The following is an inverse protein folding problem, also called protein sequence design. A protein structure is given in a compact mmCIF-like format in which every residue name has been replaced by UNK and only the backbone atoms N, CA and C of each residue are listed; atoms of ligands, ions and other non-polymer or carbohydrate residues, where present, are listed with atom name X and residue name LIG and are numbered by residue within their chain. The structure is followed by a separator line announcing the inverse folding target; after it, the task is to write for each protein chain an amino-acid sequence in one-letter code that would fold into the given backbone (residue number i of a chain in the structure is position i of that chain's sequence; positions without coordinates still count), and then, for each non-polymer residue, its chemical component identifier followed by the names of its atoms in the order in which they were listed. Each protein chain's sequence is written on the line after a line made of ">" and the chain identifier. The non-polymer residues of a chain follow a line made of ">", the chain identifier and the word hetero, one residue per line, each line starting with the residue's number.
data_IF_221991238963
#
_entry.id   IF_221991238963
#
_cell.length_a   1.000
_cell.length_b   1.000
_cell.length_c   1.000
_cell.angle_alpha   90.00
_cell.angle_beta   90.00
_cell.angle_gamma   90.00
#
_symmetry.space_group_name_H-M   'P 1'
#
loop_
_entity.id
_entity.type
_entity.pdbx_description
1 polymer ?
#
# COMPACT_ATOMS: atom_id res chain seq x y z
N UNK A 1 33.76 -56.26 -33.83
CA UNK A 1 33.09 -55.08 -34.21
C UNK A 1 32.63 -54.16 -33.10
N UNK A 2 33.11 -53.08 -32.84
CA UNK A 2 32.91 -52.55 -31.33
C UNK A 2 31.42 -51.48 -31.79
N UNK A 3 30.13 -51.53 -31.41
CA UNK A 3 29.35 -50.92 -31.48
C UNK A 3 29.41 -48.95 -30.65
N UNK A 4 29.70 -48.36 -31.12
CA UNK A 4 30.06 -47.04 -30.96
C UNK A 4 28.35 -46.75 -30.36
N UNK A 5 28.37 -47.03 -29.15
CA UNK A 5 26.94 -46.39 -28.14
C UNK A 5 27.59 -44.95 -28.09
N UNK A 6 26.87 -44.20 -28.26
CA UNK A 6 27.14 -42.69 -27.88
C UNK A 6 26.73 -42.43 -26.59
N UNK A 7 27.03 -42.10 -25.71
CA UNK A 7 26.39 -41.72 -24.41
C UNK A 7 24.82 -40.81 -24.50
N UNK A 8 24.22 -41.30 -24.22
CA UNK A 8 22.11 -40.39 -24.26
C UNK A 8 22.83 -39.38 -23.54
N UNK A 9 22.68 -38.32 -24.33
CA UNK A 9 22.83 -36.45 -23.84
C UNK A 9 21.27 -35.89 -23.89
N UNK A 10 21.01 -35.11 -22.92
CA UNK A 10 19.51 -34.41 -23.53
C UNK A 10 19.78 -33.23 -24.27
N UNK A 11 19.20 -32.53 -24.99
CA UNK A 11 19.11 -31.15 -26.06
C UNK A 11 19.54 -30.21 -24.81
N UNK A 12 20.36 -29.45 -24.66
CA UNK A 12 20.76 -27.98 -23.80
C UNK A 12 20.24 -26.75 -25.11
N UNK A 13 20.15 -27.15 -26.19
CA UNK A 13 20.07 -25.60 -27.74
C UNK A 13 18.67 -25.32 -26.80
N UNK A 14 18.61 -24.41 -25.73
CA UNK A 14 17.43 -23.80 -25.36
C UNK A 14 16.99 -22.58 -26.14
N UNK A 15 15.80 -22.74 -27.33
CA UNK A 15 15.37 -21.97 -28.23
C UNK A 15 14.72 -20.74 -27.12
N UNK A 16 14.81 -19.46 -27.69
CA UNK A 16 15.01 -18.06 -27.02
C UNK A 16 14.15 -17.67 -25.70
N UNK A 17 13.42 -18.62 -25.16
CA UNK A 17 12.50 -18.55 -24.11
C UNK A 17 13.11 -18.92 -22.78
N UNK A 18 14.20 -19.15 -22.53
CA UNK A 18 14.62 -19.59 -21.37
C UNK A 18 15.59 -18.74 -21.03
N UNK A 19 15.58 -18.21 -19.39
CA UNK A 19 16.66 -17.54 -18.96
C UNK A 19 17.73 -18.35 -18.23
N UNK A 20 18.53 -18.53 -19.20
CA UNK A 20 19.73 -19.78 -19.02
C UNK A 20 21.40 -19.00 -18.65
N UNK A 21 21.53 -19.03 -17.94
CA UNK A 21 23.09 -18.58 -17.71
C UNK A 21 24.13 -18.75 -19.15
N UNK A 22 24.48 -18.13 -20.17
CA UNK A 22 24.94 -18.66 -21.45
C UNK A 22 26.23 -20.14 -20.65
N UNK A 23 27.24 -19.14 -19.41
CA UNK A 23 28.12 -19.51 -18.88
C UNK A 23 27.56 -21.36 -18.40
N UNK A 24 26.98 -21.27 -17.65
CA UNK A 24 26.19 -22.83 -17.29
C UNK A 24 26.08 -23.66 -17.96
N UNK A 25 25.44 -23.40 -19.50
CA UNK A 25 25.05 -24.14 -20.59
C UNK A 25 26.77 -24.66 -21.13
N UNK A 26 27.64 -23.81 -20.89
CA UNK A 26 29.27 -23.86 -21.41
C UNK A 26 29.48 -24.89 -20.20
N UNK A 27 29.85 -24.56 -19.02
CA UNK A 27 29.95 -25.57 -17.97
C UNK A 27 29.21 -27.62 -18.13
N UNK A 28 28.31 -26.94 -18.55
CA UNK A 28 27.19 -28.58 -18.90
C UNK A 28 27.96 -29.17 -19.80
N UNK A 29 28.71 -28.67 -21.02
CA UNK A 29 29.30 -29.15 -22.17
C UNK A 29 30.57 -29.32 -22.05
N UNK A 30 31.67 -28.96 -20.85
CA UNK A 30 32.80 -29.34 -20.82
C UNK A 30 32.62 -30.17 -19.73
N UNK A 31 31.90 -30.59 -19.00
CA UNK A 31 31.31 -31.99 -17.58
C UNK A 31 31.02 -33.07 -19.25
N UNK A 32 30.18 -32.76 -19.81
CA UNK A 32 29.98 -33.70 -21.08
C UNK A 32 31.34 -34.43 -22.23
N UNK A 33 32.71 -34.01 -22.04
CA UNK A 33 33.59 -34.31 -22.67
C UNK A 33 33.58 -35.95 -22.98
N UNK A 34 33.89 -35.97 -24.09
CA UNK A 34 34.44 -38.28 -24.04
C UNK A 34 35.66 -38.30 -23.41
N UNK A 35 37.21 -37.09 -23.54
CA UNK A 35 37.64 -37.08 -22.78
C UNK A 35 38.30 -36.84 -21.87
N UNK A 36 38.03 -37.78 -20.51
CA UNK A 36 38.24 -37.79 -19.00
C UNK A 36 39.03 -36.61 -18.39
N UNK A 37 40.71 -36.48 -18.93
CA UNK A 37 41.31 -35.68 -18.95
C UNK A 37 40.55 -34.50 -18.88
N UNK A 38 39.70 -34.27 -20.32
CA UNK A 38 38.86 -32.26 -20.22
C UNK A 38 37.55 -32.42 -18.88
N UNK A 39 37.20 -33.45 -18.42
CA UNK A 39 36.11 -32.73 -17.48
C UNK A 39 37.06 -32.30 -16.77
N UNK A 40 36.08 -31.07 -16.41
CA UNK A 40 36.87 -30.59 -15.04
C UNK A 40 36.32 -31.25 -13.57
N UNK A 41 37.20 -31.20 -12.52
CA UNK A 41 37.13 -31.72 -11.20
C UNK A 41 36.14 -30.93 -10.96
N UNK A 42 35.27 -31.50 -9.57
CA UNK A 42 34.58 -31.84 -8.93
C UNK A 42 34.65 -30.07 -8.05
N UNK A 43 36.06 -29.49 -7.82
CA UNK A 43 36.32 -28.15 -6.96
C UNK A 43 35.94 -27.83 -7.90
N UNK A 44 36.78 -27.43 -9.46
CA UNK A 44 36.26 -26.24 -10.10
C UNK A 44 35.23 -26.26 -10.50
N UNK A 45 34.41 -27.19 -10.86
CA UNK A 45 32.46 -27.30 -11.02
C UNK A 45 32.07 -26.20 -10.01
N UNK A 46 32.15 -26.71 -8.82
CA UNK A 46 31.93 -25.72 -7.59
C UNK A 46 32.37 -24.63 -7.42
N UNK A 47 33.58 -23.93 -7.68
CA UNK A 47 33.67 -22.87 -7.83
C UNK A 47 33.24 -22.25 -9.08
N UNK A 48 33.36 -22.99 -9.84
CA UNK A 48 32.43 -22.16 -11.23
C UNK A 48 30.91 -21.74 -11.12
N UNK A 49 29.79 -22.53 -10.24
CA UNK A 49 28.81 -22.56 -10.32
C UNK A 49 28.52 -21.46 -8.92
N UNK A 50 29.72 -21.50 -7.97
CA UNK A 50 29.46 -20.82 -6.93
C UNK A 50 30.07 -18.91 -7.50
N UNK A 51 30.88 -18.82 -8.24
CA UNK A 51 31.06 -17.92 -9.18
C UNK A 51 29.59 -17.28 -10.18
N UNK A 52 28.99 -17.91 -10.92
CA UNK A 52 27.66 -17.92 -11.59
C UNK A 52 26.88 -17.72 -10.82
N UNK A 53 26.64 -17.86 -9.17
CA UNK A 53 24.77 -17.73 -8.29
C UNK A 53 25.36 -16.47 -7.70
N UNK A 54 26.76 -15.71 -7.56
CA UNK A 54 26.88 -14.96 -6.41
C UNK A 54 26.03 -13.34 -7.19
N UNK A 55 25.96 -13.62 -8.00
CA UNK A 55 24.76 -12.46 -8.94
C UNK A 55 22.98 -12.77 -8.54
N UNK A 56 22.50 -13.80 -8.06
CA UNK A 56 21.26 -14.12 -7.62
C UNK A 56 20.87 -14.04 -6.76
N UNK A 57 21.12 -14.49 -5.27
CA UNK A 57 20.88 -13.81 -4.08
C UNK A 57 20.56 -12.87 -3.54
N UNK A 58 21.23 -11.72 -4.14
CA UNK A 58 21.00 -10.38 -3.62
C UNK A 58 19.69 -9.09 -4.74
N UNK A 59 19.73 -9.53 -5.84
CA UNK A 59 18.46 -8.97 -6.75
C UNK A 59 16.83 -9.45 -6.43
N UNK A 60 16.34 -10.59 -5.63
CA UNK A 60 15.13 -10.23 -5.63
C UNK A 60 14.57 -9.99 -4.59
N UNK A 61 15.16 -10.34 -3.32
CA UNK A 61 14.96 -10.05 -2.35
C UNK A 61 15.12 -8.53 -1.60
N UNK A 62 15.89 -8.22 -2.09
CA UNK A 62 16.54 -6.83 -1.96
C UNK A 62 15.33 -5.60 -2.87
N UNK A 63 15.23 -6.24 -3.84
CA UNK A 63 14.21 -5.78 -4.77
C UNK A 63 12.65 -5.27 -3.82
N UNK A 64 12.13 -6.64 -3.28
CA UNK A 64 10.88 -7.42 -2.46
C UNK A 64 11.25 -5.92 -1.72
N UNK A 65 12.13 -5.94 -0.79
CA UNK A 65 12.42 -4.83 0.56
C UNK A 65 12.25 -3.61 -0.04
N UNK A 66 12.72 -3.23 -0.75
CA UNK A 66 12.78 -1.91 -1.68
C UNK A 66 11.31 -1.63 -2.07
N UNK A 67 10.34 -2.46 -2.62
CA UNK A 67 9.01 -2.03 -3.20
C UNK A 67 8.15 -2.02 -1.58
N UNK A 68 8.25 -3.00 -0.95
CA UNK A 68 7.11 -2.78 0.39
C UNK A 68 7.72 -1.51 1.59
N UNK A 69 9.13 -1.24 1.19
CA UNK A 69 9.62 0.06 2.53
C UNK A 69 8.83 0.93 1.07
N UNK A 70 9.04 1.53 0.44
CA UNK A 70 8.49 2.75 -0.73
C UNK A 70 6.75 2.26 -0.63
N UNK A 71 6.27 1.43 -0.49
CA UNK A 71 4.88 1.11 -0.05
C UNK A 71 4.26 1.43 1.41
N UNK A 72 5.10 1.22 2.25
CA UNK A 72 4.91 1.49 3.33
C UNK A 72 5.41 2.87 3.49
N UNK A 73 6.07 3.39 3.47
CA UNK A 73 6.43 5.05 3.38
C UNK A 73 5.23 5.86 2.31
N UNK A 74 5.11 5.51 1.61
CA UNK A 74 3.59 6.24 0.27
C UNK A 74 2.13 5.84 1.28
N UNK A 75 2.56 5.00 1.61
CA UNK A 75 0.74 4.88 2.70
C UNK A 75 0.73 5.23 3.62
N UNK A 76 1.92 5.58 4.92
CA UNK A 76 1.96 6.56 5.73
C UNK A 76 1.81 7.97 5.19
N UNK A 77 2.41 8.76 3.97
CA UNK A 77 2.31 9.66 3.95
C UNK A 77 0.72 10.02 3.08
N UNK A 78 0.19 9.23 2.49
CA UNK A 78 -1.40 9.25 2.56
C UNK A 78 -2.14 9.01 3.55
N UNK A 79 -2.19 8.50 4.40
CA UNK A 79 -3.02 8.35 6.11
C UNK A 79 -2.28 9.83 6.62
N UNK A 80 -1.52 10.33 6.52
CA UNK A 80 -1.02 11.48 7.10
C UNK A 80 -1.68 12.34 6.62
N UNK A 81 -1.69 12.69 5.34
CA UNK A 81 -2.73 13.94 4.86
C UNK A 81 -3.77 13.40 4.87
N UNK A 82 -4.81 12.11 4.53
CA UNK A 82 -6.19 12.12 5.09
C UNK A 82 -6.61 12.50 6.51
N UNK A 83 -5.25 11.93 7.58
CA UNK A 83 -6.08 12.78 8.89
C UNK A 83 -5.61 13.69 9.11
N UNK A 84 -4.99 14.68 8.30
CA UNK A 84 -5.08 16.25 8.40
C UNK A 84 -6.05 16.70 8.01
N UNK A 85 -6.40 16.61 6.85
CA UNK A 85 -8.04 17.06 6.37
C UNK A 85 -8.88 16.72 7.27
N UNK A 86 -9.03 15.54 7.44
CA UNK A 86 -10.28 14.79 8.65
C UNK A 86 -10.32 15.58 9.57
N UNK A 87 -8.88 15.71 10.21
CA UNK A 87 -9.00 17.18 11.70
C UNK A 87 -9.80 18.44 11.09
N UNK A 88 -9.36 18.76 9.92
CA UNK A 88 -9.35 20.15 9.55
C UNK A 88 -11.26 20.24 8.96
N UNK A 89 -11.56 19.36 8.81
CA UNK A 89 -13.05 19.47 8.47
C UNK A 89 -13.60 19.01 9.62
N UNK A 90 -13.42 18.29 10.87
CA UNK A 90 -14.18 18.08 12.07
C UNK A 90 -14.26 19.12 12.72
N UNK A 91 -13.17 20.01 12.40
CA UNK A 91 -13.19 21.53 13.25
C UNK A 91 -13.92 22.39 13.30
N UNK A 92 -14.19 22.12 11.53
CA UNK A 92 -15.33 23.33 11.24
C UNK A 92 -16.39 22.96 11.38
N UNK A 93 -16.85 21.76 11.18
CA UNK A 93 -18.24 20.94 11.80
C UNK A 93 -18.38 21.42 13.10
N UNK A 94 -17.29 21.26 14.07
CA UNK A 94 -17.58 22.01 16.04
C UNK A 94 -17.28 22.78 15.87
N UNK A 95 -16.82 24.03 14.91
CA UNK A 95 -17.20 25.50 14.91
C UNK A 95 -18.51 25.68 14.52
N UNK A 96 -19.39 25.57 13.81
CA UNK A 96 -20.79 25.53 13.31
C UNK A 96 -21.48 24.95 14.20
N UNK A 97 -21.13 23.74 14.81
CA UNK A 97 -22.24 23.37 15.90
C UNK A 97 -22.10 24.19 17.02
N UNK A 98 -21.26 24.53 17.35
CA UNK A 98 -20.82 25.83 19.00
C UNK A 98 -21.50 27.46 18.03
N UNK A 99 -21.71 27.17 17.23
CA UNK A 99 -22.46 28.26 16.80
C UNK A 99 -23.71 28.52 16.53
N UNK A 100 -24.45 27.86 16.50
CA UNK A 100 -25.44 27.44 16.64
C UNK A 100 -27.01 26.91 17.18
N UNK A 101 -25.80 26.09 18.48
CA UNK A 101 -26.30 25.73 19.36
C UNK A 101 -25.47 26.15 21.00
N UNK A 102 -26.09 25.89 22.14
CA UNK A 102 -25.44 26.04 23.40
C UNK A 102 -24.64 25.16 23.58
N UNK A 103 -23.91 25.31 23.68
CA UNK A 103 -22.46 24.61 24.73
C UNK A 103 -22.84 23.12 24.91
N UNK A 104 -23.69 23.49 25.90
CA UNK A 104 -24.18 22.22 26.31
C UNK A 104 -24.77 21.29 25.67
N UNK A 105 -26.02 21.99 24.83
CA UNK A 105 -26.63 20.98 24.01
C UNK A 105 -25.62 20.30 22.81
N UNK A 106 -24.68 21.14 22.22
CA UNK A 106 -23.42 20.47 21.37
C UNK A 106 -22.74 19.61 21.71
N UNK A 107 -22.37 19.72 22.82
CA UNK A 107 -21.32 18.60 24.10
C UNK A 107 -22.20 17.41 23.96
N UNK A 108 -23.47 17.30 24.19
CA UNK A 108 -24.37 16.64 24.27
C UNK A 108 -24.25 15.60 23.01
N UNK A 109 -24.82 16.10 22.07
CA UNK A 109 -24.93 15.92 20.75
C UNK A 109 -23.48 15.37 20.20
N UNK A 110 -22.75 15.40 20.00
CA UNK A 110 -21.18 14.97 19.92
C UNK A 110 -21.03 13.92 20.73
N UNK A 111 -21.61 13.70 22.20
CA UNK A 111 -20.92 12.66 22.31
C UNK A 111 -22.47 11.29 22.41
N UNK A 112 -23.11 11.91 21.18
CA UNK A 112 -24.20 11.05 20.80
C UNK A 112 -25.40 10.40 22.07
N UNK A 113 -25.32 11.38 22.92
CA UNK A 113 -26.34 11.06 24.33
C UNK A 113 -27.95 12.34 23.83
N UNK A 114 -28.57 11.31 24.07
CA UNK A 114 -30.30 12.30 23.71
C UNK A 114 -30.32 13.20 24.64
N UNK A 115 -31.14 14.06 23.86
CA UNK A 115 -31.22 15.65 24.89
C UNK A 115 -32.92 15.20 25.50
N UNK A 116 -33.01 15.11 27.03
CA UNK A 116 -34.10 14.94 27.47
C UNK A 116 -34.55 16.59 28.01
N UNK A 117 -35.89 16.65 27.56
CA UNK A 117 -36.51 18.37 27.46
C UNK A 117 -36.20 18.52 29.21
N UNK A 118 -36.05 19.66 29.15
CA UNK A 118 -35.70 19.73 30.56
C UNK A 118 -37.03 20.82 31.60
N UNK A 119 -37.52 20.45 32.47
CA UNK A 119 -38.61 21.58 33.56
C UNK A 119 -37.50 22.16 34.31
N UNK A 120 -38.48 23.80 34.12
CA UNK A 120 -37.87 24.26 34.97
C UNK A 120 -39.16 25.20 35.75
N UNK A 121 -39.20 25.34 37.28
CA UNK A 121 -40.08 25.81 38.03
C UNK A 121 -40.64 27.62 37.55
N UNK A 122 -39.59 28.13 37.53
CA UNK A 122 -39.39 29.52 36.69
C UNK A 122 -38.53 29.84 35.48
N UNK A 123 -39.21 30.39 34.96
CA UNK A 123 -38.36 30.86 33.81
C UNK A 123 -38.52 32.19 33.58
N UNK A 124 -37.34 33.04 32.78
CA UNK A 124 -37.70 34.21 31.86
C UNK A 124 -37.75 34.17 30.41
N UNK A 125 -38.50 34.21 29.46
CA UNK A 125 -38.86 34.56 28.28
C UNK A 125 -38.63 35.79 27.48
N UNK A 126 -37.86 35.60 26.43
CA UNK A 126 -37.11 36.94 25.79
C UNK A 126 -37.78 37.13 24.70
N UNK A 127 -38.70 37.64 24.16
CA UNK A 127 -39.14 37.72 22.51
C UNK A 127 -38.67 39.02 22.05
N UNK A 128 -37.86 38.41 21.08
CA UNK A 128 -37.36 39.82 19.94
C UNK A 128 -37.58 39.21 18.74
N UNK A 129 -38.28 39.78 17.83
CA UNK A 129 -38.69 39.88 16.62
C UNK A 129 -37.36 40.48 16.13
N UNK A 130 -37.31 39.87 14.73
CA UNK A 130 -36.09 40.83 13.62
C UNK A 130 -36.88 41.23 12.85
N UNK A 131 -36.94 42.37 12.85
CA UNK A 131 -37.99 43.55 11.55
C UNK A 131 -37.32 42.82 10.57
N UNK A 132 -38.65 42.57 9.48
CA UNK A 132 -38.60 41.82 8.08
C UNK A 132 -38.29 40.28 8.31
N UNK A 133 -37.64 39.88 9.12
CA UNK A 133 -37.33 38.15 9.33
C UNK A 133 -38.13 37.63 8.28
N UNK A 134 -39.35 37.47 8.75
CA UNK A 134 -40.64 37.14 8.19
C UNK A 134 -40.87 37.44 6.96
N UNK A 135 -40.81 38.48 6.38
CA UNK A 135 -40.49 38.61 5.27
C UNK A 135 -39.41 38.32 4.01
N UNK A 136 -38.36 38.14 4.97
CA UNK A 136 -37.25 37.68 4.38
C UNK A 136 -37.35 35.79 4.00
N UNK A 137 -37.97 35.39 5.09
CA UNK A 137 -37.99 33.82 5.00
C UNK A 137 -39.52 32.96 4.12
N UNK A 138 -40.69 34.12 4.34
CA UNK A 138 -41.18 33.92 3.11
C UNK A 138 -40.90 33.94 1.66
N UNK A 139 -39.81 34.93 1.16
CA UNK A 139 -39.43 34.81 0.06
C UNK A 139 -38.53 33.99 -0.31
N UNK A 140 -37.84 32.96 0.45
CA UNK A 140 -37.01 31.93 0.76
C UNK A 140 -37.61 30.34 0.28
N UNK A 141 -37.29 29.95 -0.90
CA UNK A 141 -37.30 28.83 -0.81
C UNK A 141 -36.94 27.81 0.59
N UNK A 142 -37.53 26.60 1.34
CA UNK A 142 -36.83 26.26 2.09
C UNK A 142 -35.50 25.63 2.48
N UNK A 143 -34.96 25.35 1.33
CA UNK A 143 -33.65 24.83 0.76
C UNK A 143 -32.65 26.20 0.72
N UNK A 144 -33.14 27.39 0.79
CA UNK A 144 -32.31 28.62 1.09
C UNK A 144 -32.18 29.31 2.10
N UNK A 145 -33.52 28.94 3.09
CA UNK A 145 -33.20 29.29 4.67
C UNK A 145 -32.46 28.39 5.30
#
# INVERSE_FOLDING_TARGET
>A
MKSSMNPYRPNIDTHETADVIPSLVHLIRECWSEAPRHRPNMKKVKSLLASMQRGKKLNLMDHVMNTLENYASSLEAEVEERMKELVAEKKKSDTLLYRMLPKQVADKLKAGQPIEPESYDNVTIFFSDVVSFTTLASKCTPMQI
#
